data_IF_184582931930
#
_entry.id   IF_184582931930
#
_cell.length_a   1.000
_cell.length_b   1.000
_cell.length_c   1.000
_cell.angle_alpha   90.00
_cell.angle_beta   90.00
_cell.angle_gamma   90.00
#
_symmetry.space_group_name_H-M   'P 1'
#
loop_
_entity.id
_entity.type
_entity.pdbx_description
1 polymer ?
#
# COMPACT_ATOMS: atom_id res chain seq x y z
N UNK A 1 5.46 -2.60 -12.35
CA UNK A 1 4.94 -1.97 -13.08
C UNK A 1 3.87 -1.38 -12.77
N UNK A 2 2.52 -2.12 -12.16
CA UNK A 2 1.51 -1.94 -11.53
C UNK A 2 1.54 -1.50 -10.51
N UNK A 3 2.13 -1.01 -9.24
CA UNK A 3 2.40 -0.25 -8.43
C UNK A 3 2.10 1.50 -8.86
N UNK A 4 2.70 1.88 -10.16
CA UNK A 4 2.44 3.10 -10.59
C UNK A 4 1.58 3.40 -11.86
N UNK A 5 0.76 1.99 -12.35
CA UNK A 5 0.59 1.86 -13.95
C UNK A 5 -0.63 3.03 -14.49
N UNK A 6 -1.35 3.85 -13.10
CA UNK A 6 -2.18 5.25 -13.19
C UNK A 6 -1.13 6.30 -13.24
N UNK A 7 0.18 6.35 -13.27
CA UNK A 7 1.13 7.62 -13.23
C UNK A 7 1.60 7.29 -14.70
N UNK A 8 1.22 6.60 -15.86
CA UNK A 8 1.87 6.35 -16.89
C UNK A 8 1.49 6.01 -18.21
N UNK A 9 0.16 6.71 -17.66
CA UNK A 9 -1.10 6.75 -18.73
C UNK A 9 -0.26 7.95 -19.66
N UNK A 10 0.72 9.04 -19.92
CA UNK A 10 1.12 9.37 -21.13
C UNK A 10 2.07 8.67 -21.33
N UNK A 11 2.99 7.77 -21.12
CA UNK A 11 3.54 6.96 -21.22
C UNK A 11 3.03 5.85 -22.92
N UNK A 12 1.90 5.62 -22.21
CA UNK A 12 1.02 4.83 -22.41
C UNK A 12 0.54 5.43 -24.17
N UNK A 13 0.17 6.78 -23.94
CA UNK A 13 0.13 7.01 -25.35
C UNK A 13 1.14 7.38 -26.15
N UNK A 14 2.41 6.92 -25.54
CA UNK A 14 3.36 7.52 -26.63
C UNK A 14 4.16 6.35 -26.66
N UNK A 15 3.92 4.86 -26.93
CA UNK A 15 4.61 3.82 -25.83
C UNK A 15 6.49 3.68 -26.92
N UNK A 16 6.01 3.78 -27.69
CA UNK A 16 7.89 4.32 -28.99
C UNK A 16 8.78 4.54 -28.37
N UNK A 17 8.72 5.64 -27.46
CA UNK A 17 9.44 6.42 -26.47
C UNK A 17 9.81 6.46 -25.06
N UNK A 18 9.22 5.02 -24.77
CA UNK A 18 8.98 4.94 -23.20
C UNK A 18 9.97 3.33 -23.02
N UNK A 19 10.48 3.48 -21.99
CA UNK A 19 10.51 1.92 -21.53
C UNK A 19 10.10 2.14 -19.81
N UNK A 20 9.98 0.63 -19.22
CA UNK A 20 9.70 1.14 -17.73
C UNK A 20 10.63 -0.02 -17.24
N UNK A 21 11.25 0.56 -16.08
CA UNK A 21 12.17 -0.52 -15.55
C UNK A 21 11.29 -0.98 -13.90
N UNK A 22 11.50 -2.18 -13.66
CA UNK A 22 10.70 -2.80 -12.64
C UNK A 22 11.36 -3.53 -11.57
N UNK A 23 11.49 -3.66 -10.52
CA UNK A 23 12.60 -4.58 -9.70
C UNK A 23 11.52 -5.64 -9.81
N UNK A 24 12.64 -6.41 -10.04
CA UNK A 24 11.90 -8.46 -9.82
C UNK A 24 12.52 -9.03 -9.08
N UNK A 25 13.54 -8.58 -8.66
CA UNK A 25 14.12 -9.67 -7.14
C UNK A 25 15.04 -8.25 -6.48
N UNK A 26 15.01 -8.92 -5.10
CA UNK A 26 15.55 -7.92 -3.55
C UNK A 26 16.29 -9.44 -2.86
N UNK A 27 17.51 -8.91 -2.79
CA UNK A 27 18.24 -9.63 -1.82
C UNK A 27 19.08 -9.02 -0.69
N UNK A 28 18.87 -9.23 0.37
CA UNK A 28 19.46 -8.30 1.39
C UNK A 28 18.67 -6.77 2.17
N UNK A 29 18.99 -5.66 1.92
CA UNK A 29 18.58 -4.55 2.55
C UNK A 29 18.06 -3.72 1.34
N UNK A 30 16.92 -3.47 0.53
CA UNK A 30 16.93 -2.30 -0.09
C UNK A 30 15.99 -1.54 0.02
N UNK A 31 15.77 -0.04 -0.50
CA UNK A 31 15.10 1.07 0.24
C UNK A 31 13.49 1.16 -0.76
N UNK A 32 13.73 -0.35 -1.84
CA UNK A 32 12.58 0.09 -2.11
C UNK A 32 11.93 -1.67 -2.76
N UNK A 33 10.70 -2.22 -2.70
CA UNK A 33 10.38 -3.51 -2.64
C UNK A 33 10.44 -3.96 -3.92
N UNK A 34 9.98 -5.20 -4.08
CA UNK A 34 9.92 -5.96 -5.44
C UNK A 34 8.75 -5.68 -6.01
N UNK A 35 8.25 -4.79 -7.25
CA UNK A 35 7.06 -4.69 -8.18
C UNK A 35 6.95 -2.71 -7.79
N UNK A 36 7.88 -2.66 -7.43
CA UNK A 36 8.65 -0.97 -7.56
C UNK A 36 9.16 -0.92 -8.91
N UNK A 37 8.28 0.26 -10.03
CA UNK A 37 8.85 0.58 -11.25
C UNK A 37 9.37 2.17 -11.30
N UNK A 38 9.76 2.23 -12.74
CA UNK A 38 10.33 4.04 -13.01
C UNK A 38 10.06 3.59 -14.49
N UNK A 39 9.42 4.77 -14.64
CA UNK A 39 9.60 5.02 -16.33
C UNK A 39 10.59 5.93 -16.83
N UNK A 40 10.94 5.45 -17.96
CA UNK A 40 12.25 6.67 -18.86
C UNK A 40 12.06 6.54 -20.20
N UNK A 41 11.53 7.99 -20.62
CA UNK A 41 11.62 8.41 -21.83
C UNK A 41 13.33 8.55 -22.54
N UNK A 42 13.18 8.71 -24.03
CA UNK A 42 14.25 8.72 -24.87
C UNK A 42 15.20 10.03 -24.61
N UNK A 43 14.35 11.20 -24.36
CA UNK A 43 14.74 12.36 -23.72
C UNK A 43 15.20 12.25 -22.27
N UNK A 44 15.54 11.11 -21.41
CA UNK A 44 15.41 11.18 -20.03
C UNK A 44 14.54 11.86 -19.19
N UNK A 45 13.27 12.12 -19.54
CA UNK A 45 12.15 12.12 -18.50
C UNK A 45 12.23 10.97 -17.85
N UNK A 46 11.56 11.11 -16.47
CA UNK A 46 11.48 10.35 -15.42
C UNK A 46 10.36 10.42 -14.48
N UNK A 47 9.63 8.90 -14.92
CA UNK A 47 8.41 9.03 -13.45
C UNK A 47 8.74 8.10 -12.72
N UNK A 48 8.74 8.36 -11.64
CA UNK A 48 9.21 7.27 -10.81
C UNK A 48 10.29 7.31 -9.98
N UNK A 49 10.82 6.09 -8.64
CA UNK A 49 11.80 5.90 -8.85
C UNK A 49 12.02 4.84 -7.97
N UNK A 50 13.41 3.86 -8.21
CA UNK A 50 13.61 2.39 -7.69
C UNK A 50 14.24 2.81 -6.34
N UNK A 51 15.67 3.51 -6.20
CA UNK A 51 16.45 3.15 -4.82
C UNK A 51 16.53 4.67 -4.30
N UNK A 52 15.70 5.78 -4.59
CA UNK A 52 15.93 6.81 -4.37
C UNK A 52 17.42 7.39 -4.75
N UNK A 53 17.90 7.21 -5.56
CA UNK A 53 19.42 8.01 -6.49
C UNK A 53 20.56 6.86 -6.51
N UNK A 54 20.71 5.92 -5.89
CA UNK A 54 21.80 4.90 -6.48
C UNK A 54 22.11 4.62 -7.82
N UNK A 55 20.88 4.16 -8.16
CA UNK A 55 20.79 2.98 -9.73
C UNK A 55 20.00 3.71 -10.54
N UNK A 56 19.62 5.47 -10.18
CA UNK A 56 18.37 5.34 -11.55
C UNK A 56 19.11 6.29 -12.69
N UNK A 57 20.35 6.36 -12.46
CA UNK A 57 20.96 7.20 -13.88
C UNK A 57 22.00 5.49 -14.69
N UNK A 58 22.36 5.11 -14.33
CA UNK A 58 22.65 3.65 -14.54
C UNK A 58 21.24 2.97 -15.52
N UNK A 59 20.13 2.63 -14.90
CA UNK A 59 18.93 2.13 -15.17
C UNK A 59 18.15 3.20 -16.46
N UNK A 60 18.17 4.31 -16.36
CA UNK A 60 18.06 5.53 -17.48
C UNK A 60 18.75 5.38 -18.64
N UNK A 61 19.98 4.85 -18.76
CA UNK A 61 21.30 4.84 -19.56
C UNK A 61 20.57 3.53 -20.58
N UNK A 62 20.45 2.63 -19.34
CA UNK A 62 20.01 1.18 -20.04
C UNK A 62 18.74 1.12 -21.15
N UNK A 63 17.91 1.57 -19.89
CA UNK A 63 16.27 2.25 -20.97
C UNK A 63 16.11 3.17 -22.08
N UNK A 64 17.45 3.92 -22.42
CA UNK A 64 17.32 4.58 -23.62
C UNK A 64 17.97 3.39 -24.81
N UNK A 65 19.08 2.14 -24.14
CA UNK A 65 19.61 1.08 -24.92
C UNK A 65 18.02 0.64 -25.30
N UNK A 66 17.90 0.22 -24.60
CA UNK A 66 16.30 -0.93 -24.53
C UNK A 66 15.92 -0.48 -25.45
N UNK A 67 15.18 0.90 -25.74
CA UNK A 67 14.04 1.56 -26.37
C UNK A 67 14.56 1.28 -27.74
N UNK A 68 16.02 1.75 -28.15
CA UNK A 68 16.80 1.72 -28.99
C UNK A 68 17.19 0.59 -29.98
N UNK A 69 17.48 -0.13 -29.40
CA UNK A 69 16.72 -1.96 -29.45
C UNK A 69 15.50 -2.50 -29.77
N UNK A 70 14.55 -2.24 -29.79
CA UNK A 70 13.69 -2.73 -29.27
C UNK A 70 12.95 -4.04 -28.60
N UNK A 71 14.15 -3.99 -27.02
CA UNK A 71 14.62 -5.52 -26.79
C UNK A 71 14.33 -4.97 -25.16
N UNK A 72 14.20 -6.15 -24.48
CA UNK A 72 14.09 -6.16 -22.93
C UNK A 72 15.72 -5.95 -22.38
N UNK A 73 16.11 -5.44 -21.25
CA UNK A 73 17.14 -5.73 -20.48
C UNK A 73 16.97 -5.74 -19.08
N UNK A 74 18.05 -7.25 -18.37
CA UNK A 74 17.95 -7.34 -17.43
C UNK A 74 19.11 -7.14 -16.27
N UNK A 75 19.19 -5.96 -15.18
CA UNK A 75 20.16 -5.77 -14.83
C UNK A 75 20.50 -6.33 -13.34
N UNK A 76 21.38 -6.36 -12.68
CA UNK A 76 21.76 -6.30 -11.58
C UNK A 76 22.44 -5.52 -10.57
N UNK A 77 21.94 -4.59 -9.69
CA UNK A 77 22.79 -3.71 -9.35
C UNK A 77 22.91 -4.59 -7.34
N UNK A 78 24.67 -4.62 -6.85
CA UNK A 78 24.85 -5.02 -5.59
C UNK A 78 25.62 -4.49 -4.84
N UNK A 79 25.95 -4.65 -3.54
CA UNK A 79 27.37 -4.48 -3.02
C UNK A 79 28.57 -4.35 -3.70
N UNK A 80 29.16 -5.38 -4.55
CA UNK A 80 30.12 -5.75 -5.69
C UNK A 80 29.85 -4.74 -6.34
N UNK A 81 29.08 -3.81 -7.26
CA UNK A 81 28.87 -3.04 -7.97
C UNK A 81 29.38 -3.26 -9.41
N UNK A 82 28.99 -4.83 -9.41
CA UNK A 82 28.89 -4.88 -10.92
C UNK A 82 27.86 -5.14 -11.56
N UNK A 83 27.21 -4.39 -12.28
CA UNK A 83 26.56 -5.14 -13.64
C UNK A 83 26.70 -6.62 -13.76
N UNK A 84 25.41 -7.29 -14.24
CA UNK A 84 25.70 -8.68 -14.80
C UNK A 84 25.93 -8.40 -16.54
N UNK A 85 27.78 -8.59 -16.19
CA UNK A 85 28.22 -8.56 -17.81
C UNK A 85 28.92 -7.82 -18.38
N UNK A 86 29.43 -6.56 -17.85
CA UNK A 86 30.10 -5.25 -18.05
C UNK A 86 31.04 -4.68 -17.06
N UNK A 87 32.25 -4.95 -17.94
CA UNK A 87 33.46 -4.47 -16.83
C UNK A 87 33.10 -2.87 -16.83
N UNK A 88 31.92 -2.17 -16.06
CA UNK A 88 31.97 -0.87 -15.92
C UNK A 88 31.49 -0.14 -14.16
N UNK A 89 31.63 0.46 -14.43
CA UNK A 89 31.75 1.78 -12.85
C UNK A 89 30.64 1.16 -12.22
N UNK A 90 31.11 0.37 -11.27
CA UNK A 90 30.25 -0.23 -10.70
C UNK A 90 29.52 0.56 -9.57
N UNK A 91 27.90 0.78 -9.58
CA UNK A 91 26.98 1.22 -9.17
C UNK A 91 26.43 0.52 -7.76
N UNK A 92 27.35 0.40 -6.65
CA UNK A 92 26.51 -0.19 -5.43
C UNK A 92 25.66 0.54 -4.84
N UNK A 93 24.51 -0.62 -4.40
CA UNK A 93 23.62 0.10 -3.40
C UNK A 93 24.46 0.60 -1.90
N UNK A 94 24.27 1.66 -2.05
CA UNK A 94 24.68 1.85 -0.51
C UNK A 94 23.89 1.42 0.97
N UNK A 95 22.89 1.10 0.72
CA UNK A 95 22.18 0.11 1.49
C UNK A 95 22.47 -1.42 2.03
N UNK A 96 23.49 -1.64 1.15
CA UNK A 96 24.27 -3.19 0.63
C UNK A 96 23.40 -3.96 0.50
N UNK A 97 22.20 -3.76 0.33
CA UNK A 97 21.54 -5.08 -0.69
C UNK A 97 21.87 -5.37 -2.15
N UNK A 98 20.84 -6.31 -2.74
CA UNK A 98 21.08 -6.60 -4.04
C UNK A 98 20.08 -6.02 -4.83
N UNK A 99 19.85 -5.75 -5.90
CA UNK A 99 18.61 -5.44 -6.51
C UNK A 99 18.40 -6.12 -8.16
N UNK A 100 17.51 -6.72 -8.76
CA UNK A 100 17.53 -7.33 -10.48
C UNK A 100 16.29 -6.22 -10.77
N UNK A 101 16.70 -5.61 -11.83
CA UNK A 101 15.71 -4.55 -12.22
C UNK A 101 15.41 -4.74 -13.80
N UNK A 102 14.22 -5.77 -14.11
CA UNK A 102 13.80 -5.20 -15.48
C UNK A 102 13.24 -4.62 -16.09
N UNK A 103 14.14 -4.25 -17.71
CA UNK A 103 13.93 -2.60 -18.40
C UNK A 103 13.12 -3.33 -19.97
N UNK A 104 11.96 -2.90 -19.58
CA UNK A 104 11.42 -3.43 -20.56
C UNK A 104 10.68 -2.28 -21.50
N UNK A 105 10.93 -1.66 -23.21
CA UNK A 105 10.39 -0.96 -23.92
C UNK A 105 8.77 -1.29 -24.27
N UNK A 106 7.99 0.04 -23.78
CA UNK A 106 6.44 -0.39 -23.69
C UNK A 106 5.89 -0.72 -25.48
N UNK A 107 6.94 -0.71 -26.51
CA UNK A 107 6.77 -0.66 -28.07
C UNK A 107 6.49 -2.30 -27.70
N UNK A 108 6.98 -2.92 -26.51
CA UNK A 108 6.85 -4.35 -26.86
C UNK A 108 5.96 -5.31 -26.01
N UNK A 109 5.45 -4.29 -25.20
CA UNK A 109 3.99 -4.17 -24.39
C UNK A 109 2.74 -4.56 -24.45
N UNK A 110 1.76 -5.23 -24.03
CA UNK A 110 0.39 -5.46 -24.26
C UNK A 110 -0.55 -4.37 -24.49
N UNK A 111 0.19 -3.08 -25.04
CA UNK A 111 -0.59 -1.72 -24.36
C UNK A 111 -2.10 -1.67 -24.60
N UNK A 112 -2.59 -3.01 -24.77
CA UNK A 112 -4.25 -2.73 -24.47
C UNK A 112 -4.77 -2.88 -23.21
N UNK A 113 -4.19 -4.13 -22.38
CA UNK A 113 -4.36 -4.29 -20.99
C UNK A 113 -3.57 -3.73 -19.83
N UNK A 114 -2.30 -2.92 -20.53
CA UNK A 114 -2.05 -1.56 -19.57
C UNK A 114 -2.91 -0.67 -19.69
N UNK A 115 -3.10 -0.01 -20.65
CA UNK A 115 -4.38 0.82 -20.50
C UNK A 115 -5.52 0.59 -19.76
N UNK A 116 -6.18 -0.92 -20.17
CA UNK A 116 -6.81 -0.93 -18.85
C UNK A 116 -6.72 -1.14 -17.77
N UNK A 117 -5.66 -1.04 -17.28
CA UNK A 117 -5.15 -1.17 -16.10
C UNK A 117 -4.99 0.05 -15.67
N UNK A 118 -4.50 1.17 -16.43
CA UNK A 118 -4.06 2.59 -16.01
C UNK A 118 -5.54 3.06 -15.68
N UNK A 119 -6.50 3.13 -16.52
CA UNK A 119 -8.03 3.60 -16.01
C UNK A 119 -8.84 2.95 -15.40
N UNK A 120 -8.38 1.68 -14.38
CA UNK A 120 -9.08 1.37 -13.53
C UNK A 120 -8.78 1.80 -12.23
N UNK A 121 -9.55 1.87 -11.03
CA UNK A 121 -9.71 2.43 -9.71
C UNK A 121 -8.40 1.54 -9.13
N UNK A 122 -7.60 3.00 -8.77
CA UNK A 122 -5.64 2.37 -8.52
C UNK A 122 -5.91 1.38 -6.90
N UNK A 123 -6.88 1.61 -6.22
CA UNK A 123 -7.32 1.02 -5.43
C UNK A 123 -8.02 -0.30 -5.26
N UNK A 124 -8.16 -0.79 -6.22
CA UNK A 124 -8.61 -2.54 -6.42
C UNK A 124 -7.44 -2.98 -6.69
N UNK A 125 -7.42 -4.50 -6.35
CA UNK A 125 -6.35 -5.19 -6.69
C UNK A 125 -6.36 -5.12 -7.98
N UNK A 126 -4.89 -5.97 -8.44
CA UNK A 126 -4.63 -6.16 -9.88
C UNK A 126 -3.87 -7.33 -10.32
N UNK A 127 -3.68 -7.67 -11.60
CA UNK A 127 -2.97 -8.58 -11.71
C UNK A 127 -2.51 -8.43 -13.32
N UNK A 128 -1.43 -8.83 -13.82
CA UNK A 128 -0.91 -8.88 -14.52
C UNK A 128 0.15 -9.88 -15.38
N UNK A 129 -0.31 -10.57 -16.11
CA UNK A 129 0.62 -11.97 -17.07
C UNK A 129 0.86 -11.37 -18.29
N UNK A 130 2.77 -11.16 -18.54
CA UNK A 130 2.91 -10.86 -19.93
C UNK A 130 4.80 -11.74 -19.82
N UNK A 131 4.53 -12.01 -21.21
CA UNK A 131 5.41 -12.22 -22.08
C UNK A 131 6.53 -12.03 -22.61
N UNK A 132 7.65 -11.96 -22.03
CA UNK A 132 8.53 -10.96 -22.91
C UNK A 132 10.01 -12.15 -23.37
N UNK A 133 10.72 -11.34 -24.66
CA UNK A 133 11.91 -12.08 -25.32
C UNK A 133 13.07 -11.20 -24.81
N UNK A 134 13.94 -11.92 -24.54
CA UNK A 134 15.14 -11.40 -24.03
C UNK A 134 16.12 -11.45 -25.22
N UNK A 135 16.92 -10.52 -25.28
CA UNK A 135 18.30 -9.88 -25.92
C UNK A 135 18.71 -11.87 -26.44
N UNK A 136 18.89 -12.96 -26.34
CA UNK A 136 19.54 -13.65 -26.39
C UNK A 136 18.02 -15.01 -27.21
N UNK A 137 16.95 -14.18 -27.04
CA UNK A 137 15.58 -14.95 -27.71
C UNK A 137 14.82 -15.84 -26.24
N UNK A 138 15.45 -16.00 -25.25
CA UNK A 138 14.70 -16.30 -24.13
C UNK A 138 13.40 -15.99 -23.70
N UNK A 139 12.27 -16.62 -23.94
CA UNK A 139 10.91 -16.17 -23.57
C UNK A 139 10.79 -16.45 -21.83
N UNK A 140 10.39 -14.80 -21.07
CA UNK A 140 10.10 -15.46 -19.74
C UNK A 140 8.63 -14.35 -19.53
N UNK A 141 8.38 -15.00 -18.85
CA UNK A 141 7.29 -15.26 -18.46
C UNK A 141 7.04 -14.39 -16.96
N UNK A 142 6.24 -12.90 -17.13
CA UNK A 142 6.12 -12.10 -15.55
C UNK A 142 5.00 -12.16 -15.44
N UNK A 143 4.73 -12.59 -14.01
CA UNK A 143 4.05 -12.45 -12.91
C UNK A 143 3.41 -11.19 -12.21
N UNK A 144 2.72 -9.98 -12.54
CA UNK A 144 2.80 -9.34 -11.07
C UNK A 144 1.28 -9.10 -10.37
N UNK A 145 1.23 -9.06 -9.03
CA UNK A 145 0.26 -8.85 -8.24
C UNK A 145 -0.04 -7.60 -7.41
N UNK A 146 -0.81 -7.08 -7.71
CA UNK A 146 -1.42 -5.71 -6.80
C UNK A 146 -2.19 -5.72 -5.59
N UNK A 147 -2.11 -6.12 -4.71
CA UNK A 147 -3.17 -6.61 -3.77
C UNK A 147 -3.76 -4.84 -3.99
N UNK A 148 -5.14 -5.22 -3.44
CA UNK A 148 -6.04 -3.86 -2.88
C UNK A 148 -5.45 -3.16 -1.71
N UNK A 149 -5.82 -1.65 -2.28
CA UNK A 149 -4.87 -0.95 -0.95
C UNK A 149 -5.87 -0.82 0.38
N UNK A 150 -5.01 -0.88 1.36
CA UNK A 150 -5.65 -0.20 2.49
C UNK A 150 -6.64 0.15 2.64
N UNK A 151 -8.19 0.08 3.08
CA UNK A 151 -9.02 0.73 3.35
C UNK A 151 -8.88 1.39 4.84
N UNK A 152 -9.58 2.78 5.37
CA UNK A 152 -9.52 3.08 6.68
C UNK A 152 -10.97 3.80 6.37
N UNK A 153 -11.83 3.50 7.55
CA UNK A 153 -13.03 4.14 7.73
C UNK A 153 -13.03 4.50 9.03
N UNK A 154 -13.40 5.81 9.07
CA UNK A 154 -13.41 6.79 10.21
C UNK A 154 -14.83 7.21 10.47
N UNK A 155 -15.45 7.27 11.54
CA UNK A 155 -16.61 7.26 12.04
C UNK A 155 -16.53 8.90 12.82
N UNK A 156 -16.98 10.22 12.29
CA UNK A 156 -16.94 10.76 13.22
C UNK A 156 -16.40 12.02 11.77
N UNK A 157 -16.85 13.45 11.69
CA UNK A 157 -16.15 13.98 10.81
C UNK A 157 -15.68 15.78 11.75
N UNK A 158 -13.92 15.76 12.27
CA UNK A 158 -13.92 16.63 12.87
C UNK A 158 -12.54 16.73 13.00
N UNK A 159 -11.72 17.62 13.01
CA UNK A 159 -10.32 18.23 12.83
C UNK A 159 -9.06 16.54 12.98
N UNK A 160 -9.55 15.94 14.01
CA UNK A 160 -8.64 14.56 14.30
C UNK A 160 -8.68 13.68 13.29
N UNK A 161 -9.55 13.38 12.66
CA UNK A 161 -10.60 12.61 11.54
C UNK A 161 -10.12 13.12 10.22
N UNK A 162 -9.75 14.10 10.11
CA UNK A 162 -9.96 14.96 8.58
C UNK A 162 -8.43 15.08 8.43
N UNK A 163 -7.59 15.46 9.72
CA UNK A 163 -6.02 15.08 9.61
C UNK A 163 -5.25 13.89 9.54
N UNK A 164 -6.34 12.46 10.35
CA UNK A 164 -5.89 10.63 10.01
C UNK A 164 -6.08 10.75 8.77
N UNK A 165 -7.61 11.16 8.11
CA UNK A 165 -7.42 11.00 6.69
C UNK A 165 -6.50 11.31 5.78
N UNK A 166 -6.45 12.80 5.88
CA UNK A 166 -5.01 13.29 5.05
C UNK A 166 -3.86 12.54 4.73
N UNK A 167 -3.48 11.92 6.52
CA UNK A 167 -2.40 11.13 5.96
C UNK A 167 -2.27 10.19 5.32
N UNK A 168 -3.68 9.25 5.69
CA UNK A 168 -3.91 7.97 4.83
C UNK A 168 -4.00 8.13 3.82
N UNK A 169 -4.46 9.04 3.30
CA UNK A 169 -4.62 9.42 1.33
C UNK A 169 -3.11 9.37 1.01
N UNK A 170 -2.20 10.45 1.74
CA UNK A 170 -1.17 10.80 1.46
C UNK A 170 0.19 8.92 1.20
N UNK A 171 -0.52 8.37 2.07
CA UNK A 171 0.49 6.76 1.76
C UNK A 171 -0.21 6.03 1.01
N UNK A 172 -1.39 6.25 0.18
CA UNK A 172 -2.35 5.61 -0.62
C UNK A 172 -3.12 4.49 0.04
N UNK A 173 -3.61 4.95 0.69
CA UNK A 173 -4.86 4.31 1.50
C UNK A 173 -6.54 4.75 1.10
N UNK A 174 -7.06 3.58 0.31
CA UNK A 174 -8.87 4.23 0.22
C UNK A 174 -9.32 4.54 1.60
N UNK A 175 -9.90 5.89 1.94
CA UNK A 175 -10.34 6.65 2.77
C UNK A 175 -11.69 6.89 2.83
N UNK A 176 -12.62 6.52 3.86
CA UNK A 176 -13.80 6.46 3.80
C UNK A 176 -14.44 7.52 5.31
N UNK A 177 -14.72 8.42 5.11
CA UNK A 177 -15.87 8.99 6.24
C UNK A 177 -17.04 9.14 6.17
N UNK A 178 -17.45 8.67 7.94
CA UNK A 178 -18.99 8.67 7.88
C UNK A 178 -19.10 9.48 8.93
N UNK A 179 -20.22 9.98 8.64
CA UNK A 179 -20.92 11.19 9.19
C UNK A 179 -22.63 11.23 9.13
N UNK A 180 -23.06 11.03 10.76
CA UNK A 180 -24.33 11.45 10.96
C UNK A 180 -24.87 12.72 10.98
N UNK A 181 -24.58 13.80 11.00
CA UNK A 181 -25.20 14.91 11.20
C UNK A 181 -24.66 16.05 9.65
N UNK A 182 -25.80 15.63 8.73
CA UNK A 182 -25.77 16.42 7.53
C UNK A 182 -24.60 18.15 7.30
N UNK A 183 -24.47 18.94 8.96
CA UNK A 183 -24.22 19.91 8.80
C UNK A 183 -22.56 19.78 8.76
N UNK A 184 -22.16 18.89 9.37
CA UNK A 184 -20.61 18.57 9.11
C UNK A 184 -20.43 16.99 8.70
N UNK A 185 -20.88 16.44 7.77
CA UNK A 185 -20.79 15.83 6.91
C UNK A 185 -20.96 16.18 5.27
N UNK A 186 -19.86 17.34 4.70
CA UNK A 186 -19.69 18.06 3.45
C UNK A 186 -18.68 18.30 2.57
N UNK A 187 -19.12 17.46 1.48
CA UNK A 187 -17.47 17.41 0.97
C UNK A 187 -16.07 18.96 1.41
N UNK A 188 -16.92 19.96 1.65
CA UNK A 188 -16.06 21.25 1.97
C UNK A 188 -15.11 20.58 3.33
N UNK A 189 -15.71 20.09 4.03
CA UNK A 189 -15.17 19.35 5.30
C UNK A 189 -13.89 18.19 5.63
N UNK A 190 -13.81 17.46 4.15
CA UNK A 190 -13.47 16.15 3.91
C UNK A 190 -12.14 16.29 3.03
N UNK A 191 -11.29 15.67 3.46
CA UNK A 191 -9.66 15.63 1.96
C UNK A 191 -10.32 15.15 1.01
N UNK A 192 -10.00 15.72 -0.23
CA UNK A 192 -9.73 15.23 -1.89
C UNK A 192 -9.28 13.95 -1.67
N UNK A 193 -9.89 12.85 -2.86
CA UNK A 193 -9.59 12.00 -2.35
C UNK A 193 -9.96 10.87 -1.39
N UNK A 194 -10.97 11.66 -0.46
CA UNK A 194 -11.73 10.90 0.74
C UNK A 194 -13.39 10.67 0.33
N UNK A 195 -14.01 9.40 0.47
CA UNK A 195 -14.84 9.39 0.24
C UNK A 195 -16.14 9.52 1.41
N UNK A 196 -17.07 10.49 1.44
CA UNK A 196 -18.18 10.86 2.52
C UNK A 196 -19.10 10.04 2.28
N UNK A 197 -19.74 9.47 3.83
CA UNK A 197 -21.30 9.00 3.23
C UNK A 197 -21.59 9.45 4.94
N UNK A 198 -22.98 9.93 4.32
CA UNK A 198 -23.88 10.59 5.44
C UNK A 198 -24.70 9.65 5.60
N UNK A 199 -25.33 9.14 7.22
CA UNK A 199 -25.99 8.11 7.58
C UNK A 199 -25.44 7.56 9.05
N UNK A 200 -26.29 6.87 9.48
CA UNK A 200 -26.19 6.43 10.86
C UNK A 200 -24.83 5.42 10.59
N UNK A 201 -23.86 5.75 11.30
CA UNK A 201 -22.10 5.19 11.32
C UNK A 201 -22.10 3.22 11.59
N UNK A 202 -23.11 2.50 12.46
CA UNK A 202 -23.23 1.38 12.24
C UNK A 202 -23.64 0.85 11.23
N UNK A 203 -24.61 1.45 10.30
CA UNK A 203 -25.50 0.55 9.54
C UNK A 203 -24.37 1.09 8.19
N UNK A 204 -23.64 1.99 7.91
CA UNK A 204 -23.06 3.03 6.90
C UNK A 204 -21.53 1.25 7.07
N UNK A 205 -21.08 1.92 8.03
CA UNK A 205 -20.12 1.09 8.07
C UNK A 205 -20.33 -0.22 7.85
N UNK A 206 -21.39 -1.08 8.37
CA UNK A 206 -21.75 -2.67 7.97
C UNK A 206 -22.08 -2.85 6.70
N UNK A 207 -22.32 -1.63 5.84
CA UNK A 207 -22.52 -2.08 4.31
C UNK A 207 -21.06 -2.06 3.63
N UNK A 208 -20.17 -1.12 4.31
CA UNK A 208 -18.73 -0.83 4.02
C UNK A 208 -17.90 -1.98 3.45
N UNK A 209 -18.22 -2.71 4.98
CA UNK A 209 -17.78 -3.80 5.52
C UNK A 209 -17.79 -5.77 4.42
N UNK A 210 -18.98 -5.16 3.98
CA UNK A 210 -19.42 -6.38 2.70
C UNK A 210 -18.47 -6.15 1.69
N UNK A 211 -17.50 -4.95 1.32
CA UNK A 211 -16.77 -5.18 0.00
C UNK A 211 -14.99 -5.67 1.22
N UNK A 212 -14.95 -6.69 0.30
CA UNK A 212 -13.62 -7.41 0.63
C UNK A 212 -12.27 -7.02 -0.65
N UNK A 213 -12.44 -6.16 -1.34
CA UNK A 213 -11.46 -5.67 -2.04
C UNK A 213 -9.95 -5.03 -1.42
N UNK A 214 -10.25 -4.40 -0.47
CA UNK A 214 -9.25 -4.04 0.66
C UNK A 214 -7.96 -4.83 0.89
N UNK A 215 -6.78 -4.96 0.64
CA UNK A 215 -6.23 -6.07 1.32
C UNK A 215 -5.93 -6.08 2.89
N UNK A 216 -6.14 -4.79 3.59
CA UNK A 216 -6.77 -4.74 5.02
C UNK A 216 -7.42 -3.28 5.17
N UNK A 217 -8.19 -3.79 6.29
CA UNK A 217 -9.28 -2.47 6.73
C UNK A 217 -9.23 -2.12 7.78
N UNK A 218 -9.08 -0.31 8.51
CA UNK A 218 -8.84 -0.29 9.86
C UNK A 218 -10.45 0.34 9.98
N UNK A 219 -11.19 0.24 10.69
CA UNK A 219 -12.62 0.83 11.65
C UNK A 219 -11.86 1.80 12.98
N UNK A 220 -11.75 3.31 12.69
CA UNK A 220 -11.73 3.50 13.72
C UNK A 220 -12.97 4.65 14.21
N UNK A 221 -13.18 4.78 15.39
CA UNK A 221 -14.23 5.36 16.16
C UNK A 221 -13.71 6.79 16.57
N UNK A 222 -13.86 7.84 15.92
CA UNK A 222 -13.69 9.06 16.60
C UNK A 222 -14.32 9.91 16.96
N UNK A 223 -15.50 9.66 17.31
CA UNK A 223 -16.63 10.25 18.28
C UNK A 223 -16.24 9.74 19.29
N UNK A 224 -17.32 10.19 20.38
CA UNK A 224 -17.62 10.26 22.34
C UNK A 224 -18.69 9.98 22.25
N UNK A 225 -19.93 9.51 21.55
CA UNK A 225 -20.98 9.27 21.43
C UNK A 225 -21.10 7.85 21.75
N UNK A 226 -21.87 7.21 22.67
CA UNK A 226 -22.07 6.04 22.97
C UNK A 226 -22.79 5.10 22.03
N UNK A 227 -24.52 6.06 21.58
CA UNK A 227 -25.12 5.63 20.70
C UNK A 227 -24.66 5.51 19.53
N UNK A 228 -23.40 6.08 18.92
CA UNK A 228 -22.79 6.30 17.70
C UNK A 228 -21.44 5.32 17.58
N UNK A 229 -20.80 5.43 19.09
CA UNK A 229 -19.51 4.48 19.16
C UNK A 229 -20.07 2.89 18.76
N UNK A 230 -20.72 2.39 20.08
CA UNK A 230 -21.01 1.21 20.37
C UNK A 230 -21.77 0.46 18.90
N UNK A 231 -22.63 1.21 18.00
CA UNK A 231 -22.91 0.46 16.47
C UNK A 231 -21.99 -0.03 15.79
N UNK A 232 -21.09 1.01 15.19
CA UNK A 232 -19.77 0.83 14.98
C UNK A 232 -19.03 -0.67 15.17
N UNK A 233 -18.35 -0.22 16.64
CA UNK A 233 -17.78 -1.47 17.22
C UNK A 233 -18.47 -2.65 17.28
N UNK A 234 -19.51 -2.51 16.69
CA UNK A 234 -20.52 -4.05 17.02
C UNK A 234 -20.38 -4.61 15.31
N UNK A 235 -20.53 -3.71 14.68
CA UNK A 235 -20.37 -3.74 13.52
C UNK A 235 -19.32 -4.76 12.89
N UNK A 236 -18.25 -3.77 13.51
CA UNK A 236 -16.65 -4.51 13.18
C UNK A 236 -16.41 -5.86 13.65
N UNK A 237 -16.57 -5.43 14.94
CA UNK A 237 -16.64 -7.05 15.56
C UNK A 237 -17.57 -8.39 14.80
N UNK A 238 -19.20 -7.60 15.02
CA UNK A 238 -20.12 -9.23 14.29
C UNK A 238 -19.38 -9.45 13.06
N UNK A 239 -18.94 -9.13 12.04
CA UNK A 239 -18.33 -9.26 10.85
C UNK A 239 -17.10 -10.36 11.22
N UNK A 240 -16.15 -10.07 11.82
CA UNK A 240 -15.31 -11.03 12.03
C UNK A 240 -15.33 -12.33 12.47
N UNK A 241 -16.98 -12.49 13.01
CA UNK A 241 -17.08 -13.69 14.07
C UNK A 241 -18.03 -14.78 12.86
N UNK A 242 -18.47 -14.46 11.65
CA UNK A 242 -18.96 -14.47 10.76
C UNK A 242 -17.95 -15.34 9.61
N UNK A 243 -16.65 -14.88 9.64
CA UNK A 243 -15.84 -15.71 8.60
C UNK A 243 -15.16 -16.74 9.07
N UNK A 244 -15.12 -17.88 8.99
CA UNK A 244 -15.00 -19.51 9.05
C UNK A 244 -13.00 -19.57 9.25
N UNK A 245 -12.56 -18.77 8.56
CA UNK A 245 -11.49 -18.33 8.51
C UNK A 245 -11.03 -17.14 9.68
N UNK A 246 -11.10 -17.76 11.20
CA UNK A 246 -11.04 -16.21 12.12
C UNK A 246 -9.64 -15.90 12.20
N UNK A 247 -8.13 -16.57 12.31
CA UNK A 247 -7.26 -16.07 12.17
C UNK A 247 -6.83 -14.92 11.22
N UNK A 248 -7.33 -14.96 9.79
CA UNK A 248 -6.52 -14.84 8.67
C UNK A 248 -7.55 -13.07 8.96
N UNK A 249 -8.98 -13.47 8.78
CA UNK A 249 -9.82 -12.35 8.86
C UNK A 249 -9.65 -11.35 10.35
N UNK A 250 -9.19 -12.04 11.23
CA UNK A 250 -8.83 -10.81 12.33
C UNK A 250 -7.49 -10.18 12.28
N UNK A 251 -6.53 -10.97 11.47
CA UNK A 251 -5.27 -10.19 11.13
C UNK A 251 -5.42 -8.86 9.49
N UNK A 252 -6.55 -8.91 9.12
CA UNK A 252 -6.80 -8.34 8.25
C UNK A 252 -7.90 -6.78 9.07
N UNK A 253 -8.74 -6.78 10.21
CA UNK A 253 -9.52 -6.03 10.24
C UNK A 253 -9.13 -5.54 11.47
N UNK A 254 -8.71 -4.22 11.56
CA UNK A 254 -8.43 -3.29 12.67
C UNK A 254 -9.58 -2.67 13.53
N UNK A 255 -9.53 -3.16 14.64
CA UNK A 255 -10.68 -1.53 15.44
C UNK A 255 -10.26 -0.81 16.34
N UNK A 256 -10.24 -0.03 16.30
CA UNK A 256 -10.11 1.51 16.95
C UNK A 256 -10.86 2.14 17.55
N UNK A 257 -10.41 2.90 18.65
CA UNK A 257 -11.27 4.44 18.59
C UNK A 257 -10.49 4.61 19.43
N UNK A 258 -10.91 6.37 19.32
CA UNK A 258 -10.36 7.56 19.93
C UNK A 258 -11.00 7.59 21.50
N UNK A 259 -9.97 8.37 22.24
CA UNK A 259 -10.66 8.62 23.17
C UNK A 259 -9.92 8.17 24.65
N UNK A 260 -10.87 8.76 25.71
CA UNK A 260 -10.14 8.46 27.23
C UNK A 260 -10.05 6.97 27.53
N UNK A 261 -9.28 6.24 28.82
CA UNK A 261 -9.38 5.40 29.31
C UNK A 261 -10.93 5.22 29.59
N UNK A 262 -11.55 6.28 30.16
CA UNK A 262 -13.09 6.18 30.94
C UNK A 262 -14.29 5.84 29.55
N UNK A 263 -13.64 6.70 28.45
CA UNK A 263 -14.20 6.50 27.17
C UNK A 263 -14.06 4.55 26.75
N UNK A 264 -12.95 4.23 26.55
CA UNK A 264 -12.90 2.72 26.59
C UNK A 264 -13.67 1.72 27.42
N UNK A 265 -13.44 2.31 28.94
CA UNK A 265 -14.37 1.29 29.87
C UNK A 265 -16.04 0.95 29.62
N UNK A 266 -16.36 2.32 29.19
CA UNK A 266 -17.66 2.20 28.94
C UNK A 266 -18.41 2.01 27.91
N UNK A 267 -17.33 1.65 26.51
CA UNK A 267 -17.67 1.11 25.78
C UNK A 267 -17.67 -0.52 25.07
N UNK A 268 -16.57 -1.04 26.26
CA UNK A 268 -16.19 -2.12 26.57
C UNK A 268 -17.82 -2.82 27.46
N UNK A 269 -17.73 -1.69 28.13
CA UNK A 269 -19.08 -2.65 28.92
C UNK A 269 -20.74 -2.57 27.94
N UNK A 270 -20.46 -1.58 27.35
CA UNK A 270 -21.42 -1.81 26.16
C UNK A 270 -21.65 -2.93 25.45
N UNK A 271 -20.61 -3.45 24.84
CA UNK A 271 -20.14 -4.24 23.83
C UNK A 271 -20.70 -5.59 24.75
N UNK A 272 -19.83 -5.68 26.22
CA UNK A 272 -20.67 -6.69 26.45
C UNK A 272 -22.06 -7.02 27.05
N UNK A 273 -22.57 -6.05 27.30
CA UNK A 273 -24.24 -5.74 27.23
C UNK A 273 -25.05 -6.58 26.40
N UNK A 274 -24.08 -6.56 24.85
CA UNK A 274 -24.30 -6.54 23.40
C UNK A 274 -24.18 -8.02 23.22
N UNK A 275 -23.50 -8.90 24.26
CA UNK A 275 -22.99 -10.85 24.27
C UNK A 275 -21.62 -10.69 23.48
N UNK A 276 -20.87 -9.92 23.63
CA UNK A 276 -19.76 -9.68 22.81
C UNK A 276 -18.72 -10.21 23.81
N UNK A 277 -18.04 -11.27 23.43
CA UNK A 277 -16.89 -12.17 24.50
C UNK A 277 -15.59 -11.60 24.97
N UNK A 278 -15.01 -11.67 25.75
CA UNK A 278 -13.80 -11.06 25.92
C UNK A 278 -12.99 -10.80 25.42
N UNK A 279 -12.96 -12.12 24.13
CA UNK A 279 -11.56 -12.13 23.39
C UNK A 279 -11.91 -11.01 22.29
N UNK A 280 -13.51 -11.18 21.62
CA UNK A 280 -13.89 -9.86 20.59
C UNK A 280 -13.78 -8.48 21.30
N UNK A 281 -14.07 -8.54 22.35
CA UNK A 281 -13.79 -7.31 23.30
C UNK A 281 -12.68 -6.02 23.02
N UNK A 282 -11.15 -7.42 23.65
CA UNK A 282 -9.90 -7.07 23.41
C UNK A 282 -9.37 -6.70 22.06
N UNK A 283 -10.24 -6.99 21.20
CA UNK A 283 -9.76 -6.52 19.66
C UNK A 283 -9.97 -4.95 19.52
N UNK A 284 -11.05 -4.72 20.22
CA UNK A 284 -10.61 -3.34 20.23
C UNK A 284 -9.89 -2.36 21.13
N UNK A 285 -8.89 -1.19 19.96
CA UNK A 285 -7.66 -0.88 20.47
C UNK A 285 -8.36 0.45 20.51
N UNK A 286 -8.04 0.60 22.25
CA UNK A 286 -8.82 2.19 22.68
C UNK A 286 -8.21 2.26 24.00
N UNK A 287 -7.52 3.71 24.05
CA UNK A 287 -7.47 4.56 23.35
C UNK A 287 -6.13 4.18 22.26
N UNK A 288 -6.80 5.26 21.31
CA UNK A 288 -5.73 4.58 19.78
C UNK A 288 -4.94 5.30 19.97
N UNK A 289 -3.51 5.05 19.31
CA UNK A 289 -2.54 5.94 19.10
C UNK A 289 -1.50 5.40 19.37
N UNK A 290 -0.12 5.72 19.21
CA UNK A 290 1.18 5.52 20.09
C UNK A 290 1.34 6.76 20.92
N UNK A 291 1.82 6.61 22.61
CA UNK A 291 2.06 7.38 23.25
C UNK A 291 3.37 8.68 22.68
N UNK A 292 2.86 9.47 21.82
CA UNK A 292 4.05 10.31 21.61
C UNK A 292 4.63 11.37 21.87
N UNK A 293 3.43 11.85 22.81
CA UNK A 293 3.18 13.29 23.57
C UNK A 293 2.40 14.58 22.69
N UNK A 294 1.68 13.49 21.69
CA UNK A 294 0.44 14.61 21.14
C UNK A 294 -0.31 15.57 21.82
N UNK A 295 -0.09 17.07 21.09
CA UNK A 295 -1.21 17.86 21.51
C UNK A 295 -2.01 18.37 20.49
N UNK A 296 -1.59 18.01 19.20
CA UNK A 296 -2.86 19.07 18.08
C UNK A 296 -3.10 17.91 17.40
N UNK A 297 -4.24 18.05 17.42
CA UNK A 297 -5.20 17.03 16.15
C UNK A 297 -3.83 16.42 15.18
N UNK A 298 -2.99 17.57 13.85
CA UNK A 298 -2.35 16.55 13.20
C UNK A 298 -1.14 15.93 14.06
N UNK A 299 -0.44 15.64 15.09
CA UNK A 299 0.03 15.27 15.64
C UNK A 299 -0.28 13.89 16.69
N UNK A 300 -1.44 13.83 17.29
CA UNK A 300 -2.59 12.62 17.12
C UNK A 300 -2.50 12.26 16.24
N UNK A 301 -3.07 12.60 14.63
CA UNK A 301 -3.08 11.47 13.76
C UNK A 301 -1.59 11.00 13.31
N UNK A 302 -0.74 11.15 13.46
CA UNK A 302 0.72 10.75 13.15
C UNK A 302 0.81 9.69 14.31
N UNK A 303 0.08 9.72 15.67
CA UNK A 303 0.62 8.95 16.59
C UNK A 303 -0.54 7.87 16.43
N UNK A 304 -1.65 7.83 15.94
CA UNK A 304 -2.73 7.16 15.66
C UNK A 304 -2.13 6.11 14.41
N UNK A 305 -1.76 6.80 12.83
CA UNK A 305 -1.53 6.29 11.53
C UNK A 305 0.06 5.08 12.12
N UNK A 306 0.31 5.53 13.13
CA UNK A 306 1.91 4.84 13.50
C UNK A 306 0.61 3.85 13.88
N UNK A 307 0.41 3.50 14.76
CA UNK A 307 -0.13 2.09 15.29
C UNK A 307 -1.07 1.59 14.06
N UNK A 308 -2.03 2.09 13.19
CA UNK A 308 -2.44 1.33 12.58
C UNK A 308 -1.70 0.77 11.30
N UNK A 309 -0.11 1.37 10.92
CA UNK A 309 0.57 0.94 10.21
C UNK A 309 1.46 -0.27 10.69
N UNK A 310 2.01 -0.06 12.42
CA UNK A 310 2.13 -1.51 13.33
C UNK A 310 1.32 -2.49 12.96
N UNK A 311 -0.32 -1.99 12.96
CA UNK A 311 -1.12 -3.40 12.97
C UNK A 311 -1.05 -3.86 11.88
N UNK A 312 -1.44 -3.27 10.73
CA UNK A 312 -1.42 -3.47 9.20
C UNK A 312 0.25 -4.56 9.01
N UNK A 313 1.17 -3.98 9.26
CA UNK A 313 2.24 -4.67 9.24
C UNK A 313 2.56 -5.74 10.46
N UNK A 314 1.81 -6.62 10.59
CA UNK A 314 1.89 -7.12 12.13
C UNK A 314 3.18 -8.17 12.54
N UNK A 315 4.06 -7.81 11.93
CA UNK A 315 5.20 -8.36 12.19
C UNK A 315 6.72 -6.84 12.82
N UNK A 316 5.95 -5.92 12.55
CA UNK A 316 7.03 -4.79 13.35
C UNK A 316 6.43 -4.73 14.88
N UNK A 317 7.98 -4.72 15.70
CA UNK A 317 7.83 -3.95 17.08
C UNK A 317 7.40 -2.66 17.45
N UNK A 318 6.88 -1.67 16.40
CA UNK A 318 6.99 -0.26 16.74
C UNK A 318 7.81 0.51 17.36
N UNK A 319 9.03 0.12 17.54
CA UNK A 319 10.26 0.81 17.76
C UNK A 319 11.24 1.34 17.03
N UNK A 320 11.45 2.46 17.80
CA UNK A 320 12.66 2.89 16.92
C UNK A 320 13.59 1.82 16.04
N UNK A 321 13.96 2.24 14.81
CA UNK A 321 14.58 1.22 14.31
C UNK A 321 16.47 1.67 15.05
N UNK A 322 17.19 1.80 14.67
CA UNK A 322 18.32 1.90 16.01
C UNK A 322 18.49 0.66 16.90
N UNK A 323 16.98 0.65 17.34
CA UNK A 323 16.93 -0.20 18.74
C UNK A 323 16.82 -1.64 18.30
N UNK A 324 16.77 -1.44 16.94
CA UNK A 324 16.94 -3.41 16.51
C UNK A 324 18.08 -3.99 15.45
N UNK A 325 18.12 -5.04 15.68
CA UNK A 325 19.21 -5.59 14.94
C UNK A 325 18.57 -6.58 13.87
N UNK A 326 19.26 -6.28 12.63
CA UNK A 326 18.91 -7.05 11.38
C UNK A 326 18.45 -5.99 10.43
N UNK A 327 18.19 -6.89 9.38
CA UNK A 327 17.63 -6.01 7.96
C UNK A 327 16.47 -4.90 8.31
N UNK A 328 16.50 -4.36 7.54
CA UNK A 328 15.26 -2.90 8.30
C UNK A 328 14.23 -3.43 7.84
N UNK A 329 14.24 -4.14 6.62
CA UNK A 329 12.93 -4.09 5.90
C UNK A 329 13.16 -6.02 5.43
N UNK A 330 13.41 -6.93 6.98
CA UNK A 330 12.90 -7.98 6.48
C UNK A 330 11.28 -8.30 5.68
N UNK A 331 11.45 -9.09 5.16
CA UNK A 331 10.25 -10.31 4.60
C UNK A 331 9.28 -9.54 3.81
N UNK A 332 9.08 -8.70 3.17
CA UNK A 332 7.99 -8.10 2.13
C UNK A 332 7.42 -9.23 1.26
N UNK A 333 5.87 -9.23 0.89
CA UNK A 333 5.64 -10.42 0.30
C UNK A 333 6.46 -9.96 -1.22
N UNK A 334 6.42 -11.02 -2.12
CA UNK A 334 6.94 -10.87 -3.41
C UNK A 334 5.79 -10.61 -4.17
N UNK A 335 5.32 -9.59 -4.83
CA UNK A 335 4.76 -9.20 -6.08
C UNK A 335 4.95 -9.29 -7.57
N UNK A 336 6.18 -9.96 -7.56
CA UNK A 336 6.23 -10.57 -9.11
C UNK A 336 6.81 -11.55 -8.74
N UNK A 337 6.62 -12.50 -9.83
CA UNK A 337 7.33 -13.85 -10.12
C UNK A 337 7.74 -13.65 -11.59
N UNK A 338 9.17 -14.39 -11.94
CA UNK A 338 9.67 -14.44 -13.29
C UNK A 338 9.42 -15.52 -13.87
N UNK A 339 9.17 -16.82 -14.49
CA UNK A 339 9.75 -18.18 -14.76
C UNK A 339 10.23 -18.33 -16.11
N UNK A 340 11.44 -18.43 -17.00
CA UNK A 340 11.48 -19.42 -17.95
C UNK A 340 10.93 -20.05 -18.40
N UNK A 341 10.91 -19.87 -19.68
CA UNK A 341 10.00 -21.00 -20.31
C UNK A 341 11.21 -22.25 -20.79
N UNK A 342 10.70 -23.54 -19.78
CA UNK A 342 11.79 -24.40 -20.87
C UNK A 342 11.59 -24.70 -21.90
N UNK A 343 12.78 -24.96 -22.67
CA UNK A 343 12.10 -25.57 -24.17
C UNK A 343 12.36 -26.69 -24.07
N UNK A 344 11.09 -27.43 -24.59
CA UNK A 344 10.81 -28.64 -24.64
C UNK A 344 11.59 -29.36 -25.58
#
# INVERSE_FOLDING_TARGET
MLDRITSYSSCLEDPEHWAIATIVSVHGSSPSPVGTSMAVSTDLEIIGSLSGGCVESSVAASAQDAIAAGTISRESFGPDGTPFGQAGLGIALTCGGEIEVLIQPLVTAELKTLRELASRDPHLPAELTRTVTDHAGARLHVHEQRAGAPRLILSGVHDFSVQLAQLALQIGWNVHLVEIRPAFGTAARVPAGAQLHVGHPGTVIAELLEDQSAAWTGVVVMTHHPDLDVPVLHAALSRTIRTERADDDAARCFIGAMGSRSSAARRDAALLAMGHGEAARKRVISPLGLDLGAETPAEAAVSMLAELLAAKNAQTSAQPLHLRDGPINASRPRSISIFREMAV
#
